data_IF_667882771697
#
_entry.id   IF_667882771697
#
_cell.length_a   1.000
_cell.length_b   1.000
_cell.length_c   1.000
_cell.angle_alpha   90.00
_cell.angle_beta   90.00
_cell.angle_gamma   90.00
#
_symmetry.space_group_name_H-M   'P 1'
#
loop_
_entity.id
_entity.type
_entity.pdbx_description
1 polymer ?
#
# COMPACT_ATOMS: atom_id res chain seq x y z
N UNK A 1 60.92 3.30 13.89
CA UNK A 1 59.29 3.87 13.98
C UNK A 1 58.19 3.49 13.29
N UNK A 2 57.23 2.57 13.78
CA UNK A 2 56.21 2.04 12.97
C UNK A 2 55.28 2.97 12.31
N UNK A 3 54.99 2.80 11.13
CA UNK A 3 54.11 3.34 10.39
C UNK A 3 52.24 2.85 11.06
N UNK A 4 52.03 3.61 12.32
CA UNK A 4 50.53 2.95 12.11
C UNK A 4 49.60 3.08 11.25
N UNK A 5 49.27 2.58 10.31
CA UNK A 5 48.19 2.18 9.71
C UNK A 5 47.23 2.94 8.97
N UNK A 6 47.67 2.97 7.65
CA UNK A 6 46.49 3.16 6.47
C UNK A 6 45.26 2.42 6.35
N UNK A 7 45.39 1.21 7.39
CA UNK A 7 44.01 0.23 7.26
C UNK A 7 42.70 1.21 8.49
N UNK A 8 42.95 1.60 9.34
CA UNK A 8 42.01 2.16 10.34
C UNK A 8 41.53 3.44 9.92
N UNK A 9 42.56 4.52 9.17
CA UNK A 9 41.84 5.25 7.95
C UNK A 9 40.75 4.78 7.07
N UNK A 10 41.55 3.47 6.24
CA UNK A 10 40.53 3.35 4.94
C UNK A 10 39.20 2.14 5.47
N UNK A 11 39.42 1.76 7.08
CA UNK A 11 37.95 0.97 7.23
C UNK A 11 37.08 2.13 7.98
N UNK A 12 37.50 3.66 8.27
CA UNK A 12 36.66 4.05 8.93
C UNK A 12 36.02 4.71 7.60
N UNK A 13 36.64 4.98 6.41
CA UNK A 13 36.30 5.46 5.67
C UNK A 13 34.69 4.87 4.75
N UNK A 14 35.44 3.57 4.58
CA UNK A 14 34.09 2.28 4.27
C UNK A 14 33.20 2.07 4.85
N UNK A 15 33.54 2.30 6.35
CA UNK A 15 32.26 2.30 7.51
C UNK A 15 30.53 3.86 7.68
N UNK A 16 31.98 4.72 7.18
CA UNK A 16 31.37 5.98 7.04
C UNK A 16 30.61 6.37 6.06
N UNK A 17 30.43 5.90 5.31
CA UNK A 17 30.33 5.65 3.27
C UNK A 17 28.50 5.53 3.40
N UNK A 18 28.13 6.59 2.74
CA UNK A 18 26.49 6.18 3.03
C UNK A 18 26.07 6.88 1.45
N UNK A 19 25.24 6.74 0.44
CA UNK A 19 24.42 6.95 -0.54
C UNK A 19 24.25 8.63 -0.45
N UNK A 20 24.70 8.92 -0.96
CA UNK A 20 24.41 10.68 -1.56
C UNK A 20 23.20 10.89 -2.05
N UNK A 21 22.62 12.04 -1.96
CA UNK A 21 21.19 12.63 -1.89
C UNK A 21 20.83 12.41 -3.90
N UNK A 22 21.90 13.11 -4.60
CA UNK A 22 22.15 12.47 -6.11
C UNK A 22 22.75 11.39 -6.74
N UNK A 23 23.13 10.64 -5.59
CA UNK A 23 23.51 9.39 -5.95
C UNK A 23 22.96 8.52 -6.30
N UNK A 24 23.21 7.54 -7.49
CA UNK A 24 22.30 6.13 -8.24
C UNK A 24 22.89 4.94 -7.27
N UNK A 25 21.69 4.08 -6.93
CA UNK A 25 21.95 3.04 -6.11
C UNK A 25 23.69 1.79 -6.77
N UNK A 26 23.72 2.19 -7.93
CA UNK A 26 24.85 1.51 -8.72
C UNK A 26 26.16 2.31 -8.55
N UNK A 27 25.65 3.59 -8.71
CA UNK A 27 27.03 4.44 -8.42
C UNK A 27 27.62 4.15 -6.60
N UNK A 28 26.97 4.09 -6.01
CA UNK A 28 27.18 4.09 -4.41
C UNK A 28 27.79 2.24 -4.88
N UNK A 29 27.01 1.24 -4.97
CA UNK A 29 27.07 0.37 -4.77
C UNK A 29 28.95 -0.34 -5.13
N UNK A 30 29.29 0.79 -6.49
CA UNK A 30 30.46 0.22 -6.93
C UNK A 30 31.29 1.31 -6.25
N UNK A 31 31.18 2.44 -6.35
CA UNK A 31 32.22 2.76 -4.86
C UNK A 31 32.56 2.03 -3.63
N UNK A 32 31.36 1.85 -3.62
CA UNK A 32 31.44 0.87 -1.78
C UNK A 32 32.27 -0.65 -1.96
N UNK A 33 31.88 -1.32 -3.43
CA UNK A 33 33.24 -2.41 -3.28
C UNK A 33 34.45 -2.32 -3.47
N UNK A 34 34.74 -1.03 -4.63
CA UNK A 34 36.02 -0.27 -4.51
C UNK A 34 36.82 0.25 -3.00
N UNK A 35 35.79 0.68 -2.17
CA UNK A 35 36.47 0.78 -0.63
C UNK A 35 36.47 -0.66 -0.13
N UNK A 36 35.41 -1.47 0.21
CA UNK A 36 35.95 -3.37 -0.09
C UNK A 36 37.32 -3.11 0.53
N UNK A 37 37.55 -3.28 -0.86
CA UNK A 37 38.95 -4.14 -1.31
C UNK A 37 39.98 -3.23 -1.27
N UNK A 38 40.03 -2.30 -1.05
CA UNK A 38 40.96 -1.86 -0.22
C UNK A 38 41.30 -2.17 1.46
N UNK A 39 40.16 -2.73 2.09
CA UNK A 39 40.14 -2.21 4.11
C UNK A 39 40.42 -3.95 3.98
N UNK A 40 41.05 -4.61 2.87
CA UNK A 40 41.41 -6.07 3.46
C UNK A 40 40.65 -6.53 4.44
N UNK A 41 39.14 -7.07 3.88
CA UNK A 41 38.12 -7.26 5.16
C UNK A 41 38.54 -9.04 5.53
N UNK A 42 39.16 -9.83 4.56
CA UNK A 42 39.01 -10.94 4.97
C UNK A 42 38.51 -11.55 4.83
N UNK A 43 37.77 -12.78 5.55
CA UNK A 43 36.95 -14.04 5.09
C UNK A 43 35.36 -13.51 5.13
N UNK A 44 35.05 -12.20 6.21
CA UNK A 44 33.72 -11.97 6.30
C UNK A 44 33.59 -10.46 5.19
N UNK A 45 34.22 -10.13 3.98
CA UNK A 45 34.19 -9.43 3.14
C UNK A 45 32.73 -9.43 2.56
N UNK A 46 32.38 -10.13 2.54
CA UNK A 46 30.89 -10.14 1.87
C UNK A 46 29.60 -9.65 2.24
N UNK A 47 29.95 -10.26 4.05
CA UNK A 47 29.11 -9.84 5.11
C UNK A 47 28.77 -8.62 5.26
N UNK A 48 30.03 -8.20 5.55
CA UNK A 48 30.75 -6.78 5.86
C UNK A 48 30.01 -5.80 4.75
N UNK A 49 30.77 -5.90 3.27
CA UNK A 49 29.85 -5.47 2.21
C UNK A 49 28.26 -4.95 2.57
N UNK A 50 27.65 -6.35 2.96
CA UNK A 50 26.47 -6.09 3.04
C UNK A 50 25.59 -5.54 3.85
N UNK A 51 26.12 -5.87 4.85
CA UNK A 51 25.98 -4.50 6.10
C UNK A 51 26.34 -3.67 5.95
N UNK A 52 27.21 -3.13 5.73
CA UNK A 52 27.73 -1.50 5.42
C UNK A 52 26.59 -0.89 4.19
N UNK A 53 26.74 -1.65 3.30
CA UNK A 53 25.51 -1.20 1.70
C UNK A 53 24.48 -1.09 2.49
N UNK A 54 23.55 -2.10 2.68
CA UNK A 54 22.12 -1.58 3.63
C UNK A 54 22.33 -0.41 4.57
N UNK A 55 23.10 -0.44 5.30
CA UNK A 55 23.21 0.80 6.72
C UNK A 55 23.13 1.89 6.18
N UNK A 56 24.36 2.33 4.78
CA UNK A 56 24.18 3.23 4.23
C UNK A 56 23.43 3.62 2.96
N UNK A 57 22.21 2.99 2.92
CA UNK A 57 21.15 3.68 2.04
C UNK A 57 20.62 4.41 2.43
N UNK A 58 19.67 5.90 1.52
CA UNK A 58 19.61 6.94 1.39
C UNK A 58 17.87 6.34 2.13
N UNK A 59 17.26 5.69 1.65
CA UNK A 59 15.75 5.05 1.89
C UNK A 59 15.74 4.34 3.18
N UNK A 60 15.20 5.10 4.38
CA UNK A 60 14.89 4.17 5.30
C UNK A 60 13.86 3.20 5.48
N UNK A 61 12.77 3.48 4.30
CA UNK A 61 11.65 2.20 4.99
C UNK A 61 12.58 1.36 3.98
N UNK A 62 13.17 1.31 2.84
CA UNK A 62 14.11 -0.03 2.26
C UNK A 62 14.95 -0.42 2.96
N UNK A 63 15.73 0.56 3.88
CA UNK A 63 16.58 -0.42 4.39
C UNK A 63 16.21 -1.10 5.65
N UNK A 64 15.10 -0.69 6.32
CA UNK A 64 14.48 -1.67 7.36
C UNK A 64 14.05 -2.87 6.67
N UNK A 65 13.27 -2.52 5.80
CA UNK A 65 12.80 -3.67 4.92
C UNK A 65 14.12 -4.73 4.79
N UNK A 66 15.02 -4.61 4.41
CA UNK A 66 16.38 -5.69 4.10
C UNK A 66 16.57 -5.76 4.90
N UNK A 67 17.11 -5.18 6.54
CA UNK A 67 17.26 -6.02 7.49
C UNK A 67 16.31 -6.64 8.33
N UNK A 68 15.16 -6.84 7.65
CA UNK A 68 14.28 -8.21 8.55
C UNK A 68 14.72 -9.63 7.61
N UNK A 69 15.43 -9.70 6.59
CA UNK A 69 16.11 -10.55 6.08
C UNK A 69 16.84 -10.81 5.90
N UNK A 70 17.90 -11.50 6.49
CA UNK A 70 19.30 -11.59 6.80
C UNK A 70 20.10 -12.49 5.46
N UNK A 71 19.06 -13.50 5.57
CA UNK A 71 19.19 -14.25 4.53
C UNK A 71 19.72 -13.91 3.12
N UNK A 72 19.10 -12.48 2.80
CA UNK A 72 19.05 -11.51 1.33
C UNK A 72 20.78 -12.14 0.71
N UNK A 73 20.56 -12.61 -0.50
CA UNK A 73 22.20 -12.91 -1.21
C UNK A 73 22.48 -11.28 -1.73
N UNK A 74 23.55 -10.82 -2.17
CA UNK A 74 24.03 -9.11 -2.90
C UNK A 74 23.51 -9.22 -3.67
N UNK A 75 23.21 -10.02 -4.72
CA UNK A 75 22.11 -9.74 -5.96
C UNK A 75 20.83 -9.59 -5.50
N UNK A 76 20.02 -10.27 -4.48
CA UNK A 76 18.68 -9.52 -4.40
C UNK A 76 18.46 -8.82 -3.64
N UNK A 77 19.25 -7.98 -2.60
CA UNK A 77 19.85 -6.57 -2.41
C UNK A 77 20.04 -5.68 -3.19
N UNK A 78 20.96 -5.86 -4.45
CA UNK A 78 20.98 -5.14 -5.42
C UNK A 78 19.72 -4.99 -6.25
N UNK A 79 19.30 -5.88 -6.39
CA UNK A 79 17.80 -6.52 -7.57
C UNK A 79 16.84 -5.37 -6.75
N UNK A 80 16.50 -5.74 -5.29
CA UNK A 80 15.52 -4.59 -4.43
C UNK A 80 15.78 -3.28 -4.77
N UNK A 81 16.70 -2.96 -4.66
CA UNK A 81 17.68 -1.30 -4.42
C UNK A 81 17.01 -0.52 -5.50
N UNK A 82 17.10 -1.70 -6.99
CA UNK A 82 17.30 -0.58 -8.28
C UNK A 82 15.75 -0.71 -8.84
N UNK A 83 15.07 -1.74 -8.24
CA UNK A 83 13.36 -2.15 -8.17
C UNK A 83 12.83 -0.62 -7.29
N UNK A 84 13.37 -0.43 -6.15
CA UNK A 84 12.95 0.66 -5.84
C UNK A 84 13.14 1.66 -6.37
N UNK A 85 14.61 2.12 -6.31
CA UNK A 85 14.58 3.74 -7.26
C UNK A 85 14.35 3.99 -8.41
N UNK A 86 13.94 2.67 -9.32
CA UNK A 86 13.03 3.12 -10.35
C UNK A 86 11.40 3.56 -9.87
N UNK A 87 11.05 3.04 -8.88
CA UNK A 87 9.55 3.05 -8.52
C UNK A 87 9.08 4.50 -7.71
N UNK A 88 10.57 5.27 -6.96
CA UNK A 88 10.65 6.23 -6.39
C UNK A 88 10.57 7.48 -7.83
N UNK A 89 11.20 6.83 -8.83
CA UNK A 89 11.04 7.84 -9.72
C UNK A 89 10.00 8.06 -10.89
N UNK A 90 9.16 7.11 -10.76
CA UNK A 90 8.09 7.02 -11.65
C UNK A 90 6.69 7.61 -11.00
N UNK A 91 6.46 7.19 -9.52
CA UNK A 91 6.13 8.05 -8.35
C UNK A 91 6.06 9.44 -8.31
N UNK A 92 6.27 10.12 -8.87
CA UNK A 92 6.47 11.49 -8.30
C UNK A 92 5.06 11.99 -7.13
N UNK A 93 5.61 12.25 -5.83
CA UNK A 93 4.28 12.38 -5.06
C UNK A 93 3.62 11.00 -4.33
N UNK A 94 3.96 10.40 -3.23
CA UNK A 94 3.27 10.36 -2.22
C UNK A 94 3.26 11.18 -1.51
N UNK A 95 2.19 12.54 -1.24
CA UNK A 95 1.55 12.70 -0.68
C UNK A 95 0.61 11.67 0.43
N UNK A 96 1.06 11.34 2.02
CA UNK A 96 -0.35 10.52 2.02
C UNK A 96 -1.59 11.19 2.29
N UNK A 97 -2.07 10.55 1.69
CA UNK A 97 -3.37 11.11 1.51
C UNK A 97 -4.41 9.97 1.74
N UNK A 98 -5.04 9.70 3.25
CA UNK A 98 -5.53 8.57 3.00
C UNK A 98 -7.13 8.06 2.37
N UNK A 99 -6.79 7.07 1.79
CA UNK A 99 -7.97 5.88 1.30
C UNK A 99 -8.82 6.55 0.21
N UNK A 100 -8.86 6.10 -0.62
CA UNK A 100 -10.15 5.89 -2.21
C UNK A 100 -10.12 5.51 -3.28
N UNK A 101 -10.31 4.00 -3.62
CA UNK A 101 -11.84 3.42 -3.98
C UNK A 101 -11.57 2.11 -4.71
N UNK A 102 -11.85 1.30 -3.87
CA UNK A 102 -12.62 0.08 -4.18
C UNK A 102 -13.59 0.22 -4.39
N UNK A 103 -14.26 0.66 -5.61
CA UNK A 103 -15.85 -0.22 -6.28
C UNK A 103 -16.06 0.15 -7.04
N UNK A 104 -15.65 -0.54 -8.19
CA UNK A 104 -15.94 -0.47 -9.98
C UNK A 104 -16.55 -2.23 -10.55
N UNK A 105 -17.65 -2.44 -9.83
CA UNK A 105 -17.86 -3.61 -10.49
C UNK A 105 -19.14 -3.90 -9.68
N UNK A 106 -20.32 -3.51 -9.80
CA UNK A 106 -21.13 -3.38 -9.95
C UNK A 106 -22.05 -3.25 -11.29
N UNK A 107 -22.84 -3.39 -12.65
CA UNK A 107 -23.43 -3.89 -13.26
C UNK A 107 -24.78 -3.37 -12.96
N UNK A 108 -25.31 -2.51 -13.16
CA UNK A 108 -27.09 -2.50 -13.65
C UNK A 108 -27.51 -1.02 -14.08
N UNK A 109 -27.65 -0.98 -15.58
CA UNK A 109 -28.79 -0.73 -16.32
C UNK A 109 -28.83 1.13 -16.05
N UNK A 110 -28.59 1.50 -17.32
CA UNK A 110 -29.14 2.55 -17.97
C UNK A 110 -30.95 2.83 -17.32
N UNK A 111 -31.09 3.45 -16.83
CA UNK A 111 -32.87 4.21 -16.86
C UNK A 111 -32.38 5.58 -16.75
N UNK A 112 -32.34 6.57 -18.07
CA UNK A 112 -32.84 7.86 -17.79
C UNK A 112 -34.29 8.33 -17.78
N UNK A 113 -34.48 8.79 -16.40
CA UNK A 113 -36.22 9.51 -16.08
C UNK A 113 -35.70 10.80 -15.38
N UNK A 114 -36.03 11.86 -16.37
CA UNK A 114 -36.29 13.39 -15.87
C UNK A 114 -36.20 14.14 -16.88
N UNK A 115 -37.10 14.89 -17.87
CA UNK A 115 -38.34 15.93 -17.06
C UNK A 115 -39.13 16.17 -18.48
N UNK A 116 -40.25 16.50 -18.38
CA UNK A 116 -41.76 16.72 -18.73
C UNK A 116 -41.69 18.68 -18.88
N UNK A 117 -41.64 18.54 -20.16
CA UNK A 117 -42.20 19.66 -20.89
C UNK A 117 -42.99 19.79 -22.02
N UNK A 118 -44.16 20.39 -22.08
CA UNK A 118 -45.64 20.56 -22.90
C UNK A 118 -45.94 20.10 -23.56
N UNK A 119 -47.41 20.59 -23.83
CA UNK A 119 -48.67 20.71 -25.12
C UNK A 119 -48.76 19.62 -25.66
N UNK A 120 -50.46 19.23 -25.38
CA UNK A 120 -51.17 18.64 -26.86
C UNK A 120 -52.30 17.90 -26.91
N UNK A 121 -53.39 18.52 -26.40
CA UNK A 121 -54.72 17.95 -26.71
C UNK A 121 -55.49 17.30 -25.87
N UNK A 122 -56.90 16.97 -25.46
CA UNK A 122 -57.71 15.36 -25.14
C UNK A 122 -58.91 15.16 -25.90
N UNK A 123 -59.73 14.71 -25.52
CA UNK A 123 -60.12 13.58 -24.73
C UNK A 123 -61.09 12.54 -25.55
N UNK A 124 -61.70 11.85 -24.12
CA UNK A 124 -62.77 11.37 -24.06
C UNK A 124 -63.58 10.76 -22.85
N UNK A 125 -64.70 10.70 -22.17
CA UNK A 125 -65.31 10.60 -21.04
C UNK A 125 -66.06 9.25 -21.17
N UNK A 126 -66.13 8.64 -20.90
CA UNK A 126 -67.19 7.78 -20.56
C UNK A 126 -66.77 7.40 -19.29
N UNK A 127 -68.03 7.83 -18.39
CA UNK A 127 -68.62 7.33 -16.47
C UNK A 127 -69.42 5.94 -16.70
N UNK A 128 -69.57 5.26 -16.03
CA UNK A 128 -70.45 4.65 -15.06
C UNK A 128 -70.39 4.00 -14.37
N UNK A 129 -70.80 4.46 -12.43
CA UNK A 129 -71.97 3.89 -11.67
C UNK A 129 -70.88 2.47 -10.53
N UNK A 130 -70.91 3.14 -9.63
CA UNK A 130 -70.66 2.98 -8.38
C UNK A 130 -72.20 2.35 -8.46
N UNK A 131 -71.94 1.33 -7.53
CA UNK A 131 -73.65 0.87 -6.44
C UNK A 131 -73.33 -0.52 -5.67
N UNK A 132 -73.06 -0.12 -4.42
CA UNK A 132 -72.82 -0.75 -3.35
C UNK A 132 -72.87 -2.13 -2.90
N UNK A 133 -72.35 -3.16 -2.18
CA UNK A 133 -72.39 -3.54 -0.75
C UNK A 133 -70.78 -3.60 -0.23
N UNK A 134 -70.93 -3.86 1.44
CA UNK A 134 -69.93 -3.78 2.65
C UNK A 134 -70.16 -5.31 2.99
N UNK A 135 -69.74 -5.55 3.28
CA UNK A 135 -68.93 -7.23 4.49
C UNK A 135 -67.64 -6.74 5.02
N UNK A 136 -67.83 -7.42 6.44
CA UNK A 136 -67.10 -7.18 7.31
C UNK A 136 -65.55 -8.15 8.03
N UNK A 137 -65.29 -8.43 8.49
CA UNK A 137 -63.57 -9.14 8.82
C UNK A 137 -63.88 -10.41 9.18
N UNK A 138 -62.10 -10.99 8.33
CA UNK A 138 -61.91 -12.38 9.34
C UNK A 138 -60.59 -12.20 9.99
N UNK A 139 -60.45 -12.59 10.83
CA UNK A 139 -59.22 -12.56 11.92
C UNK A 139 -58.50 -13.74 11.38
N UNK A 140 -56.99 -13.73 11.69
CA UNK A 140 -56.31 -14.42 12.33
C UNK A 140 -54.68 -13.69 12.55
N UNK A 141 -54.81 -13.96 14.34
CA UNK A 141 -53.61 -13.02 14.91
C UNK A 141 -52.62 -13.38 14.83
N UNK A 142 -51.49 -12.41 14.88
CA UNK A 142 -50.26 -12.28 15.49
C UNK A 142 -50.11 -12.67 17.04
N UNK A 143 -49.38 -13.81 17.13
CA UNK A 143 -48.77 -13.67 18.30
C UNK A 143 -46.94 -13.82 17.89
N UNK A 144 -46.52 -13.14 18.66
CA UNK A 144 -45.02 -12.56 19.81
C UNK A 144 -44.07 -13.73 20.14
N UNK A 145 -42.85 -13.78 20.90
CA UNK A 145 -42.25 -12.77 21.01
C UNK A 145 -40.86 -12.34 21.17
N UNK A 146 -40.12 -11.61 21.16
CA UNK A 146 -39.87 -10.37 22.15
C UNK A 146 -38.87 -11.08 23.43
N UNK A 147 -37.95 -11.25 23.97
CA UNK A 147 -37.12 -11.18 24.53
C UNK A 147 -37.20 -10.72 26.06
N UNK A 148 -36.07 -11.52 26.57
CA UNK A 148 -34.93 -11.07 27.87
C UNK A 148 -34.36 -12.06 28.77
N UNK A 149 -33.22 -11.54 29.07
CA UNK A 149 -32.34 -12.02 30.78
C UNK A 149 -31.25 -12.96 30.81
N UNK A 150 -30.43 -12.27 30.66
CA UNK A 150 -28.82 -12.72 31.38
C UNK A 150 -29.34 -13.58 32.45
N UNK A 151 -28.86 -14.76 32.70
CA UNK A 151 -27.59 -14.72 33.78
C UNK A 151 -26.85 -16.32 33.91
N UNK A 152 -25.52 -16.08 34.05
CA UNK A 152 -24.55 -17.15 34.78
C UNK A 152 -25.12 -18.26 35.19
N UNK A 153 -24.14 -19.16 35.49
CA UNK A 153 -24.12 -20.03 36.66
C UNK A 153 -22.33 -20.29 36.93
N UNK A 154 -21.89 -20.36 38.11
CA UNK A 154 -20.98 -20.37 38.99
C UNK A 154 -20.27 -21.88 38.38
#
# INVERSE_FOLDING_TARGET
MGTKSNSHLLHHVFFTRTQAERESFNAYLIELKKLAKRCNLGVQEEEILKFSLISGLKNTELRESLFKFPELTMDQISERCRISEQFAKYSPSQSHDPVSMVEAVHSRAMTSRHTYQGQGFPPHVLNENRQFRPHAPNQSQQRYPHGQTQQYPH
#
